data_IF_324054707993
#
_entry.id   IF_324054707993
#
_cell.length_a   1.000
_cell.length_b   1.000
_cell.length_c   1.000
_cell.angle_alpha   90.00
_cell.angle_beta   90.00
_cell.angle_gamma   90.00
#
_symmetry.space_group_name_H-M   'P 1'
#
loop_
_entity.id
_entity.type
_entity.pdbx_description
1 polymer ?
#
# COMPACT_ATOMS: atom_id res chain seq x y z
N UNK A 1 -1.77 -12.88 16.08
CA UNK A 1 -2.46 -12.01 14.62
C UNK A 1 -1.60 -11.67 13.80
N UNK A 2 -0.10 -11.97 13.23
CA UNK A 2 1.20 -11.18 12.93
C UNK A 2 0.12 -9.85 11.65
N UNK A 3 0.82 -8.36 12.20
CA UNK A 3 0.90 -7.68 11.32
C UNK A 3 1.62 -7.74 10.04
N UNK A 4 1.92 -9.18 9.60
CA UNK A 4 2.92 -9.34 8.15
C UNK A 4 2.59 -8.50 6.95
N UNK A 5 1.81 -8.19 6.70
CA UNK A 5 2.03 -7.65 5.27
C UNK A 5 1.14 -6.19 5.52
N UNK A 6 1.21 -5.82 6.60
CA UNK A 6 0.92 -4.12 6.82
C UNK A 6 2.06 -2.85 7.05
N UNK A 7 2.16 -1.99 6.52
CA UNK A 7 2.93 -0.85 6.31
C UNK A 7 2.41 0.25 6.86
N UNK A 8 2.66 0.53 8.27
CA UNK A 8 2.16 2.02 8.44
C UNK A 8 3.28 3.11 8.49
N UNK A 9 2.43 4.04 8.26
CA UNK A 9 3.42 5.46 7.83
C UNK A 9 2.75 6.72 8.74
N UNK A 10 3.85 6.85 9.07
CA UNK A 10 3.48 8.38 10.14
C UNK A 10 3.77 9.57 9.07
N UNK A 11 2.69 10.64 8.87
CA UNK A 11 2.98 11.73 7.88
C UNK A 11 3.16 13.20 8.56
N UNK A 12 4.00 14.11 7.69
CA UNK A 12 3.94 15.12 8.86
C UNK A 12 2.72 15.81 8.88
N UNK A 13 1.58 15.94 8.53
CA UNK A 13 0.38 16.36 9.49
C UNK A 13 -0.01 15.42 10.70
N UNK A 14 0.61 14.51 11.15
CA UNK A 14 0.46 14.09 12.25
C UNK A 14 -0.75 13.04 12.15
N UNK A 15 -1.02 12.73 10.85
CA UNK A 15 -2.06 11.46 10.16
C UNK A 15 -1.13 9.98 10.30
N UNK A 16 -1.87 8.82 10.55
CA UNK A 16 -1.20 7.40 10.62
C UNK A 16 -1.74 6.95 9.02
N UNK A 17 -1.65 6.68 8.11
CA UNK A 17 -1.97 5.60 7.43
C UNK A 17 -1.56 3.66 7.85
N UNK A 18 -2.04 3.23 7.20
CA UNK A 18 -2.27 1.73 7.41
C UNK A 18 -2.11 1.26 6.20
N UNK A 19 -1.39 0.32 5.55
CA UNK A 19 -1.07 0.06 3.77
C UNK A 19 -0.80 -1.33 4.14
N UNK A 20 -1.88 -2.47 2.88
CA UNK A 20 -1.35 -3.38 2.72
C UNK A 20 -0.32 -3.64 1.88
N UNK A 21 0.38 -4.43 2.09
CA UNK A 21 1.52 -4.54 0.51
C UNK A 21 0.64 -5.80 0.11
N UNK A 22 0.17 -5.58 -1.63
CA UNK A 22 0.01 -6.32 -2.35
C UNK A 22 0.84 -7.31 -3.18
N UNK A 23 0.91 -8.46 -3.12
CA UNK A 23 1.80 -9.77 -3.96
C UNK A 23 1.47 -9.65 -5.72
N UNK A 24 2.82 -8.92 -6.14
CA UNK A 24 2.10 -8.35 -7.59
C UNK A 24 3.05 -9.88 -8.29
N UNK A 25 1.87 -10.58 -9.45
CA UNK A 25 2.39 -11.07 -10.09
C UNK A 25 3.61 -11.50 -10.52
N UNK A 26 4.46 -12.39 -10.89
CA UNK A 26 6.31 -12.11 -11.17
C UNK A 26 6.08 -11.34 -13.02
N UNK A 27 6.45 -9.99 -12.95
CA UNK A 27 6.56 -9.70 -14.14
C UNK A 27 6.91 -10.57 -15.18
N UNK A 28 6.63 -11.17 -16.66
CA UNK A 28 7.32 -12.14 -17.56
C UNK A 28 7.88 -10.78 -18.27
N UNK A 29 9.20 -11.20 -18.46
CA UNK A 29 9.88 -10.85 -19.15
C UNK A 29 10.00 -10.52 -20.90
N UNK A 30 9.17 -9.89 -21.35
CA UNK A 30 8.97 -9.69 -22.62
C UNK A 30 9.53 -8.29 -23.31
N UNK A 31 10.65 -8.56 -23.17
CA UNK A 31 11.28 -7.79 -24.51
C UNK A 31 11.22 -8.46 -25.90
N UNK A 32 10.76 -7.81 -26.53
CA UNK A 32 10.82 -7.69 -27.89
C UNK A 32 10.01 -6.92 -28.87
N UNK A 33 10.84 -5.31 -29.32
CA UNK A 33 10.01 -4.66 -30.23
C UNK A 33 9.69 -5.76 -31.81
N UNK A 34 8.19 -5.63 -32.20
CA UNK A 34 7.79 -5.65 -33.62
C UNK A 34 7.28 -5.19 -34.02
N UNK A 35 7.40 -4.61 -34.90
CA UNK A 35 6.77 -3.69 -35.86
C UNK A 35 6.14 -5.16 -37.18
N UNK A 36 4.71 -4.96 -37.34
CA UNK A 36 4.25 -5.72 -38.23
C UNK A 36 3.05 -5.00 -38.67
N UNK A 37 2.14 -4.49 -39.94
CA UNK A 37 0.95 -4.18 -40.36
C UNK A 37 -0.04 -5.25 -40.37
N UNK A 38 -1.33 -5.45 -39.84
CA UNK A 38 -2.17 -6.36 -39.99
C UNK A 38 -2.88 -5.89 -41.69
N UNK A 39 -2.84 -6.76 -42.36
CA UNK A 39 -3.74 -7.26 -43.79
C UNK A 39 -4.33 -8.54 -43.34
N UNK A 40 -5.93 -8.24 -43.99
CA UNK A 40 -6.79 -9.28 -44.05
C UNK A 40 -7.23 -9.64 -43.24
N UNK A 41 -8.96 -9.16 -43.06
CA UNK A 41 -10.07 -9.93 -42.45
C UNK A 41 -10.14 -11.50 -42.07
N UNK A 42 -10.68 -12.28 -41.15
CA UNK A 42 -12.01 -12.99 -40.86
C UNK A 42 -12.49 -13.06 -39.47
N UNK A 43 -14.05 -12.92 -39.55
CA UNK A 43 -14.77 -12.87 -38.46
C UNK A 43 -14.28 -13.95 -37.39
N UNK A 44 -15.11 -13.30 -35.98
CA UNK A 44 -15.26 -14.23 -34.70
C UNK A 44 -15.10 -13.54 -33.44
N UNK A 45 -16.10 -13.39 -32.90
CA UNK A 45 -16.78 -12.83 -31.35
C UNK A 45 -15.32 -12.34 -30.87
N UNK A 46 -15.24 -11.13 -30.85
CA UNK A 46 -14.40 -10.39 -29.67
C UNK A 46 -15.03 -9.36 -29.16
N UNK A 47 -15.73 -9.09 -27.84
CA UNK A 47 -16.04 -8.35 -26.98
C UNK A 47 -14.83 -7.75 -26.04
N UNK A 48 -14.64 -6.44 -26.63
CA UNK A 48 -13.38 -5.79 -26.17
C UNK A 48 -13.53 -5.90 -25.08
N UNK A 49 -12.96 -6.81 -24.22
CA UNK A 49 -12.77 -6.59 -22.50
C UNK A 49 -11.41 -5.52 -22.23
N UNK A 50 -12.40 -4.17 -21.40
CA UNK A 50 -11.52 -3.11 -21.30
C UNK A 50 -10.17 -3.63 -20.86
N UNK A 51 -9.03 -2.73 -20.93
CA UNK A 51 -7.75 -2.72 -20.76
C UNK A 51 -8.08 -2.82 -18.97
N UNK A 52 -7.40 -3.93 -18.69
CA UNK A 52 -7.34 -4.23 -16.85
C UNK A 52 -6.38 -3.38 -16.60
N UNK A 53 -6.79 -2.45 -15.17
CA UNK A 53 -4.98 -1.10 -14.71
C UNK A 53 -4.40 -2.03 -14.17
N UNK A 54 -3.34 -1.77 -14.59
CA UNK A 54 -1.76 -2.12 -13.76
C UNK A 54 -2.30 -2.89 -11.79
N UNK A 55 -1.62 -4.01 -11.65
CA UNK A 55 -1.98 -4.38 -10.35
C UNK A 55 -1.03 -3.04 -9.55
N UNK A 56 -1.92 -2.77 -8.40
CA UNK A 56 -1.60 -1.71 -7.33
C UNK A 56 -0.63 -2.69 -6.33
N UNK A 57 0.95 -2.11 -6.30
CA UNK A 57 2.02 -2.60 -5.66
C UNK A 57 0.88 -2.45 -4.07
N UNK A 58 0.17 -1.58 -3.23
CA UNK A 58 -0.32 -1.09 -2.08
C UNK A 58 -1.49 -0.73 -2.24
N UNK A 59 -2.34 -1.16 -1.51
CA UNK A 59 -3.88 -0.89 -1.37
C UNK A 59 -3.93 0.11 0.50
N UNK A 60 -4.72 1.63 0.53
CA UNK A 60 -4.68 2.19 1.73
C UNK A 60 -6.15 1.22 2.28
N UNK A 61 -5.88 0.79 3.56
CA UNK A 61 -6.28 -0.41 4.79
C UNK A 61 -7.33 1.38 5.28
N UNK A 62 -6.85 1.83 6.20
CA UNK A 62 -7.31 2.80 6.86
C UNK A 62 -5.97 4.29 7.05
N UNK A 63 -6.86 5.39 7.08
CA UNK A 63 -6.10 6.75 7.50
C UNK A 63 -6.75 6.88 8.81
N UNK A 64 -6.15 7.49 10.08
CA UNK A 64 -6.27 7.77 11.26
C UNK A 64 -5.58 9.24 11.26
N UNK A 65 -6.73 10.12 11.18
CA UNK A 65 -6.19 11.45 11.85
C UNK A 65 -6.39 12.29 12.99
N UNK A 66 -5.33 13.17 12.90
CA UNK A 66 -5.14 13.41 14.46
C UNK A 66 -4.51 12.57 15.16
N UNK A 67 -3.74 11.54 14.48
CA UNK A 67 -2.90 10.52 15.53
C UNK A 67 -1.81 10.91 16.24
N UNK A 68 -1.51 12.05 15.89
CA UNK A 68 -0.46 12.95 16.38
C UNK A 68 -0.66 14.25 16.00
N UNK A 69 -0.76 15.68 17.38
CA UNK A 69 -1.37 16.82 17.10
C UNK A 69 -0.06 17.28 15.96
N UNK A 70 0.93 16.75 16.05
CA UNK A 70 2.17 17.20 15.06
C UNK A 70 3.01 16.20 14.33
N UNK A 71 3.75 16.58 13.63
CA UNK A 71 4.62 15.55 12.59
C UNK A 71 5.23 14.06 13.17
N UNK A 72 5.26 13.16 13.11
CA UNK A 72 5.52 11.64 13.44
C UNK A 72 6.83 11.66 13.06
N UNK A 73 7.70 11.57 13.09
CA UNK A 73 9.17 11.57 13.09
C UNK A 73 9.65 10.21 12.91
N UNK A 74 9.38 9.46 13.84
CA UNK A 74 9.92 7.87 14.48
C UNK A 74 8.53 7.28 14.41
N UNK A 75 8.15 5.93 13.96
CA UNK A 75 7.20 4.81 14.69
C UNK A 75 8.11 3.44 14.77
N UNK A 76 7.63 2.86 15.74
CA UNK A 76 8.00 1.36 15.99
C UNK A 76 6.99 0.95 17.12
N UNK A 77 7.11 -0.41 16.45
CA UNK A 77 5.93 -1.44 17.22
C UNK A 77 6.96 -2.36 18.28
N UNK A 78 6.22 -2.65 18.81
CA UNK A 78 6.50 -3.70 20.03
C UNK A 78 5.60 -5.19 19.99
N UNK A 79 5.97 -5.89 19.18
CA UNK A 79 5.40 -6.87 18.74
C UNK A 79 4.45 -7.86 19.74
N UNK A 80 5.43 -8.16 20.79
CA UNK A 80 4.39 -9.15 21.98
C UNK A 80 3.40 -8.26 22.89
N UNK A 81 3.81 -6.96 23.28
CA UNK A 81 2.79 -5.89 23.65
C UNK A 81 1.68 -5.19 22.93
N UNK A 82 1.80 -5.52 21.68
CA UNK A 82 0.80 -5.15 20.56
C UNK A 82 0.57 -3.25 20.50
N UNK A 83 1.59 -3.29 20.66
CA UNK A 83 1.94 -1.65 20.93
C UNK A 83 2.28 -0.96 19.75
N UNK A 84 2.22 0.21 18.96
CA UNK A 84 3.00 1.37 18.21
C UNK A 84 3.20 2.01 19.38
N UNK A 85 4.62 2.83 19.08
CA UNK A 85 4.84 3.62 19.75
C UNK A 85 5.07 4.76 19.05
N UNK A 86 5.07 6.36 18.59
CA UNK A 86 5.38 7.40 18.09
C UNK A 86 6.13 8.49 18.90
N UNK A 87 7.20 8.66 17.54
CA UNK A 87 7.76 10.23 18.64
C UNK A 87 7.42 11.09 17.64
N UNK A 88 7.13 12.15 18.27
CA UNK A 88 6.48 13.74 17.53
C UNK A 88 6.77 15.03 18.56
N UNK A 89 8.15 15.17 17.78
CA UNK A 89 8.53 16.89 18.89
C UNK A 89 9.40 16.25 19.75
N UNK A 90 9.71 15.46 20.01
CA UNK A 90 11.15 14.90 21.93
C UNK A 90 8.86 14.58 22.76
N UNK A 91 7.84 13.77 22.12
CA UNK A 91 6.82 13.49 23.13
C UNK A 91 6.93 12.04 22.55
N UNK A 92 6.90 11.06 23.42
CA UNK A 92 6.48 9.42 23.07
C UNK A 92 5.22 9.36 22.99
N UNK A 93 4.72 8.53 22.50
CA UNK A 93 3.01 8.38 22.70
C UNK A 93 3.09 6.57 22.47
N UNK A 94 1.84 5.77 23.40
CA UNK A 94 2.21 4.54 23.07
C UNK A 94 0.46 4.62 22.75
N UNK A 95 0.33 3.73 22.01
CA UNK A 95 -0.91 3.39 21.13
C UNK A 95 -1.30 1.70 21.47
N UNK A 96 -2.47 1.34 20.78
CA UNK A 96 -2.50 -0.11 20.95
C UNK A 96 -2.48 -0.24 18.78
N UNK A 97 -1.84 -1.17 18.48
CA UNK A 97 -1.62 -1.57 17.48
C UNK A 97 -2.88 -1.99 16.37
N UNK A 98 -4.10 -2.47 17.28
CA UNK A 98 -5.58 -2.76 16.75
C UNK A 98 -5.84 -1.56 16.40
N UNK A 99 -6.42 -0.84 17.63
CA UNK A 99 -7.06 0.23 17.38
C UNK A 99 -6.45 1.48 16.65
N UNK A 100 -5.36 1.61 17.06
CA UNK A 100 -4.41 3.28 16.93
C UNK A 100 -4.79 4.31 17.83
N UNK A 101 -5.54 3.81 19.07
CA UNK A 101 -5.60 4.83 20.56
C UNK A 101 -4.65 4.38 21.50
#
# INVERSE_FOLDING_TARGET
VCAGDRILVGLNSGALRVYRLNELPPSEPNGSANTNPPDSDDDASLTPQPPQPPPKPTDLLREVEKFSTRAIEQLAIVKEATTLVSLSNYYISLHNLQTYE
#
